data_IF_313166922448
#
_entry.id   IF_313166922448
#
_cell.length_a   1.000
_cell.length_b   1.000
_cell.length_c   1.000
_cell.angle_alpha   90.00
_cell.angle_beta   90.00
_cell.angle_gamma   90.00
#
_symmetry.space_group_name_H-M   'P 1'
#
loop_
_entity.id
_entity.type
_entity.pdbx_description
1 polymer ?
#
# COMPACT_ATOMS: atom_id res chain seq x y z
N UNK A 1 37.16 13.87 -17.30
CA UNK A 1 36.46 13.77 -16.41
C UNK A 1 35.49 12.80 -15.68
N UNK A 2 35.37 12.01 -15.05
CA UNK A 2 34.71 10.96 -14.67
C UNK A 2 33.17 10.96 -14.54
N UNK A 3 32.24 10.87 -14.32
CA UNK A 3 31.09 10.92 -14.30
C UNK A 3 31.26 10.23 -12.71
N UNK A 4 30.16 10.47 -11.66
CA UNK A 4 30.29 9.48 -10.32
C UNK A 4 29.02 8.83 -10.60
N UNK A 5 29.38 8.00 -10.24
CA UNK A 5 28.13 6.57 -10.81
C UNK A 5 27.34 6.64 -9.74
N UNK A 6 26.22 7.80 -9.48
CA UNK A 6 25.09 7.70 -8.17
C UNK A 6 24.04 7.13 -9.25
N UNK A 7 23.59 5.59 -9.54
CA UNK A 7 22.37 5.40 -9.82
C UNK A 7 21.83 4.53 -8.74
N UNK A 8 21.60 4.30 -7.72
CA UNK A 8 21.01 3.42 -6.43
C UNK A 8 21.28 3.92 -5.50
N UNK A 9 22.08 3.93 -5.04
CA UNK A 9 22.39 4.45 -3.23
C UNK A 9 21.73 5.83 -3.25
N UNK A 10 21.26 6.69 -3.87
CA UNK A 10 20.60 7.86 -3.57
C UNK A 10 19.17 7.68 -3.59
N UNK A 11 19.28 7.12 -4.29
CA UNK A 11 17.51 6.89 -4.39
C UNK A 11 16.88 6.23 -3.27
N UNK A 12 17.82 4.98 -2.57
CA UNK A 12 17.64 4.28 -1.42
C UNK A 12 17.88 5.21 -0.25
N UNK A 13 18.52 6.32 -0.15
CA UNK A 13 18.76 6.98 1.17
C UNK A 13 18.16 8.07 1.06
N UNK A 14 17.36 8.54 0.03
CA UNK A 14 16.36 9.30 -0.23
C UNK A 14 14.95 8.86 0.27
N UNK A 15 14.61 7.64 -0.23
CA UNK A 15 13.43 7.31 0.00
C UNK A 15 13.39 7.13 1.96
N UNK A 16 14.59 6.52 2.62
CA UNK A 16 14.97 5.81 4.05
C UNK A 16 14.86 6.86 4.91
N UNK A 17 15.50 8.42 4.56
CA UNK A 17 15.29 9.80 4.75
C UNK A 17 13.64 9.94 5.02
N UNK A 18 13.11 9.87 4.05
CA UNK A 18 11.37 10.04 3.90
C UNK A 18 11.09 9.34 4.99
N UNK A 19 11.11 8.55 5.04
CA UNK A 19 10.67 7.01 6.35
C UNK A 19 10.87 7.79 7.65
N UNK A 20 12.03 8.28 7.90
CA UNK A 20 12.59 9.11 9.01
C UNK A 20 12.15 10.03 8.99
N UNK A 21 11.73 10.98 8.39
CA UNK A 21 11.18 12.55 8.22
C UNK A 21 9.73 12.37 8.44
N UNK A 22 8.83 11.06 8.14
CA UNK A 22 7.45 11.00 8.45
C UNK A 22 7.61 10.46 9.83
N UNK A 23 8.64 9.79 10.29
CA UNK A 23 8.48 8.94 11.76
C UNK A 23 7.85 7.29 10.85
N UNK A 24 7.84 7.03 9.80
CA UNK A 24 7.18 5.96 9.31
C UNK A 24 8.12 5.04 10.27
N UNK A 25 9.67 5.15 10.22
CA UNK A 25 10.43 3.84 10.97
C UNK A 25 10.05 3.61 12.09
N UNK A 26 9.90 4.75 13.17
CA UNK A 26 9.74 5.03 14.54
C UNK A 26 8.08 4.30 14.83
N UNK A 27 7.04 4.29 14.12
CA UNK A 27 6.10 3.77 13.91
C UNK A 27 6.24 2.74 14.38
N UNK A 28 6.54 1.75 13.03
CA UNK A 28 7.28 -0.07 13.21
C UNK A 28 7.61 -0.07 14.10
N UNK A 29 9.06 0.28 14.29
CA UNK A 29 9.51 0.25 15.67
C UNK A 29 8.97 -0.13 16.89
N UNK A 30 7.68 0.84 17.21
CA UNK A 30 6.83 0.96 18.39
C UNK A 30 5.99 -0.06 17.73
N UNK A 31 5.51 -1.11 16.82
CA UNK A 31 4.50 -1.51 16.84
C UNK A 31 5.37 -3.43 17.23
N UNK A 32 6.85 -3.15 16.71
CA UNK A 32 7.38 -4.27 16.83
C UNK A 32 7.55 -4.79 18.43
N UNK A 33 7.78 -3.41 19.14
CA UNK A 33 7.97 -3.77 20.27
C UNK A 33 7.28 -3.58 21.07
N UNK A 34 5.35 -3.26 20.77
CA UNK A 34 4.19 -2.99 21.52
C UNK A 34 4.24 -4.24 22.63
N UNK A 35 4.16 -3.82 23.92
CA UNK A 35 3.84 -4.65 25.23
C UNK A 35 2.68 -4.30 25.77
N UNK A 36 1.84 -4.81 25.91
CA UNK A 36 0.55 -4.61 26.90
C UNK A 36 0.09 -5.70 27.81
N UNK A 37 -0.71 -5.64 28.71
CA UNK A 37 -0.85 -6.88 29.67
C UNK A 37 -1.99 -7.72 28.87
N UNK A 38 -2.82 -7.44 28.07
CA UNK A 38 -3.43 -8.66 26.98
C UNK A 38 -2.78 -8.95 25.71
N UNK A 39 -1.74 -8.31 25.62
CA UNK A 39 -0.53 -8.60 24.29
C UNK A 39 1.15 -8.65 24.91
N UNK A 40 1.49 -9.78 24.74
CA UNK A 40 2.85 -9.73 25.08
C UNK A 40 3.60 -10.09 24.03
N UNK A 41 4.33 -9.42 22.99
CA UNK A 41 5.44 -9.42 21.72
C UNK A 41 6.19 -10.00 22.07
N UNK A 42 6.96 -10.83 23.35
CA UNK A 42 7.90 -11.56 23.30
C UNK A 42 7.45 -13.26 23.29
N UNK A 43 5.98 -13.08 23.16
CA UNK A 43 5.04 -14.84 22.71
C UNK A 43 4.12 -14.68 21.52
N UNK A 44 4.74 -14.09 20.72
CA UNK A 44 3.71 -13.67 19.20
C UNK A 44 4.59 -12.54 18.97
N UNK A 45 6.36 -13.30 18.23
CA UNK A 45 6.94 -12.74 17.80
C UNK A 45 6.09 -12.31 15.92
N UNK A 46 5.52 -10.85 15.86
CA UNK A 46 4.50 -10.99 14.82
C UNK A 46 5.71 -10.92 13.50
N UNK A 47 5.16 -11.09 12.45
CA UNK A 47 6.29 -11.25 11.48
C UNK A 47 5.94 -10.10 10.92
N UNK A 48 7.27 -9.76 10.41
CA UNK A 48 7.66 -8.14 9.30
C UNK A 48 6.42 -7.72 9.00
N UNK A 49 5.89 -8.85 7.74
CA UNK A 49 4.24 -8.44 7.28
C UNK A 49 3.16 -7.98 7.58
N UNK A 50 2.95 -8.42 9.00
CA UNK A 50 1.79 -8.49 9.69
C UNK A 50 2.14 -7.16 10.32
N UNK A 51 3.31 -6.88 10.80
CA UNK A 51 3.68 -5.29 11.40
C UNK A 51 3.55 -4.02 10.15
N UNK A 52 3.92 -4.24 9.04
CA UNK A 52 3.66 -3.52 7.57
C UNK A 52 2.06 -3.32 7.58
N UNK A 53 1.58 -4.66 7.59
CA UNK A 53 0.04 -4.37 7.33
C UNK A 53 -0.71 -3.39 8.10
N UNK A 54 -0.49 -3.94 9.23
CA UNK A 54 -0.61 -2.66 10.67
C UNK A 54 -0.26 -1.53 10.31
N UNK A 55 1.09 -1.37 10.48
CA UNK A 55 1.09 0.54 9.84
C UNK A 55 0.37 0.72 8.90
N UNK A 56 0.16 -0.15 7.79
CA UNK A 56 -0.09 0.11 6.62
C UNK A 56 -2.04 0.39 7.11
N UNK A 57 -3.06 -0.21 8.11
CA UNK A 57 -3.97 -0.24 8.52
C UNK A 57 -4.20 1.30 8.74
N UNK A 58 -3.04 1.46 10.31
CA UNK A 58 -3.24 2.77 10.98
C UNK A 58 -2.86 3.66 10.50
N UNK A 59 -1.87 4.08 9.61
CA UNK A 59 -2.00 4.94 8.53
C UNK A 59 -3.19 5.08 7.71
N UNK A 60 -3.59 4.31 7.00
CA UNK A 60 -4.60 4.33 6.02
C UNK A 60 -6.16 4.96 6.99
N UNK A 61 -6.39 4.65 8.09
CA UNK A 61 -7.45 5.05 9.09
C UNK A 61 -7.10 6.27 9.47
N UNK A 62 -6.08 7.03 9.94
CA UNK A 62 -5.51 7.99 9.84
C UNK A 62 -5.76 9.15 8.69
N UNK A 63 -5.43 8.83 7.79
CA UNK A 63 -5.78 9.51 6.45
C UNK A 63 -7.17 9.60 6.29
N UNK A 64 -8.27 8.49 6.70
CA UNK A 64 -9.34 8.56 6.37
C UNK A 64 -9.97 9.47 7.33
N UNK A 65 -9.63 9.50 8.73
CA UNK A 65 -10.22 10.05 9.78
C UNK A 65 -10.24 11.17 9.73
N UNK A 66 -8.96 11.91 9.12
CA UNK A 66 -8.55 13.65 9.08
C UNK A 66 -10.00 14.01 8.31
N UNK A 67 -10.75 15.14 8.89
CA UNK A 67 -11.81 15.91 8.18
C UNK A 67 -11.37 16.98 8.61
N UNK A 68 -12.24 18.12 7.58
CA UNK A 68 -12.15 19.40 7.60
C UNK A 68 -11.75 19.84 9.28
N UNK A 69 -13.12 19.40 9.55
CA UNK A 69 -13.05 20.35 11.08
C UNK A 69 -12.13 19.64 11.82
N UNK A 70 -11.35 18.74 11.60
CA UNK A 70 -9.84 18.07 12.57
C UNK A 70 -9.06 19.33 12.16
N UNK A 71 -8.83 19.24 10.97
CA UNK A 71 -8.08 19.97 10.25
C UNK A 71 -8.12 21.26 10.80
N UNK A 72 -9.20 21.90 10.90
CA UNK A 72 -9.46 23.59 11.19
C UNK A 72 -9.35 23.67 12.57
N UNK A 73 -9.44 22.44 13.80
CA UNK A 73 -9.02 22.87 15.11
C UNK A 73 -7.41 22.22 15.51
N UNK A 74 -6.83 21.34 14.61
CA UNK A 74 -5.42 21.36 14.54
C UNK A 74 -4.90 22.92 14.29
N UNK A 75 -5.26 23.27 13.03
CA UNK A 75 -4.72 24.67 12.58
C UNK A 75 -4.70 26.05 13.62
N UNK A 76 -5.97 26.11 14.76
CA UNK A 76 -6.35 26.61 15.51
C UNK A 76 -5.60 26.49 16.34
N UNK A 77 -5.14 24.94 16.97
CA UNK A 77 -4.13 25.19 17.99
C UNK A 77 -2.69 25.44 17.84
N UNK A 78 -2.43 25.07 16.52
CA UNK A 78 -0.95 25.95 16.20
C UNK A 78 -0.29 27.28 16.24
N UNK A 79 -2.03 27.74 15.90
CA UNK A 79 -1.80 29.31 15.81
C UNK A 79 -2.29 29.93 16.86
N UNK A 80 -2.35 29.06 18.49
CA UNK A 80 -2.98 29.99 19.62
C UNK A 80 -2.28 29.35 20.58
N UNK A 81 -1.35 28.46 20.30
CA UNK A 81 -0.33 28.33 21.09
C UNK A 81 -0.54 27.23 22.22
N UNK A 82 -1.91 26.56 22.20
CA UNK A 82 -2.72 25.96 23.71
C UNK A 82 -2.24 24.86 23.70
N UNK A 83 -1.00 24.18 24.21
CA UNK A 83 -0.83 22.84 24.62
C UNK A 83 -1.85 21.79 25.59
N UNK A 84 -2.74 22.61 25.87
CA UNK A 84 -3.42 21.97 26.99
C UNK A 84 -4.23 21.08 26.87
N UNK A 85 -4.89 20.45 25.96
CA UNK A 85 -6.07 19.50 25.04
C UNK A 85 -5.59 18.78 24.22
N UNK A 86 -4.74 18.07 24.76
CA UNK A 86 -4.80 16.65 23.91
C UNK A 86 -4.65 15.07 24.13
N UNK A 87 -5.88 15.02 25.18
CA UNK A 87 -6.45 13.43 25.18
C UNK A 87 -7.75 13.35 24.10
N UNK A 88 -7.19 13.04 23.11
CA UNK A 88 -8.55 12.70 22.34
C UNK A 88 -9.14 12.99 21.08
N UNK A 89 -8.20 13.66 20.39
CA UNK A 89 -8.64 13.82 19.13
C UNK A 89 -8.63 13.30 18.36
N UNK A 90 -7.19 11.76 17.93
CA UNK A 90 -7.68 11.03 17.12
C UNK A 90 -8.41 10.12 17.68
N UNK A 91 -9.98 9.66 17.79
CA UNK A 91 -10.39 8.52 17.74
C UNK A 91 -10.48 7.82 16.22
N UNK A 92 -9.26 7.33 16.34
CA UNK A 92 -9.32 5.93 15.42
C UNK A 92 -10.46 4.98 15.56
N UNK A 93 -11.49 4.62 15.05
CA UNK A 93 -12.69 3.81 14.97
C UNK A 93 -12.15 3.10 13.92
N UNK A 94 -11.73 1.79 14.11
CA UNK A 94 -11.50 0.99 13.36
C UNK A 94 -12.78 1.31 12.19
N UNK A 95 -12.18 1.14 10.97
CA UNK A 95 -13.23 1.42 10.12
C UNK A 95 -14.10 -0.16 10.08
N UNK A 96 -15.53 0.00 9.79
CA UNK A 96 -16.26 -1.09 9.87
C UNK A 96 -15.18 -1.78 8.40
N UNK A 97 -14.74 -2.40 7.90
CA UNK A 97 -14.03 -3.41 7.48
C UNK A 97 -14.05 -4.03 7.28
N UNK A 98 -15.87 -4.72 6.76
CA UNK A 98 -16.98 -5.15 6.15
C UNK A 98 -15.66 -6.27 5.91
N UNK A 99 -15.44 -7.60 5.51
CA UNK A 99 -14.88 -8.84 4.77
C UNK A 99 -16.30 -8.75 4.13
N UNK A 100 -17.00 -8.53 4.09
CA UNK A 100 -18.54 -8.59 3.47
C UNK A 100 -18.65 -7.75 2.03
N UNK A 101 -18.80 -7.92 1.12
CA UNK A 101 -18.98 -7.23 -0.34
C UNK A 101 -19.92 -5.72 0.00
N UNK A 102 -19.24 -4.88 -0.06
CA UNK A 102 -19.92 -3.67 -0.03
C UNK A 102 -21.54 -3.75 -0.56
N UNK A 103 -22.36 -3.48 0.08
CA UNK A 103 -24.10 -3.70 -0.18
C UNK A 103 -24.36 -3.19 -1.08
N UNK A 104 -24.25 -2.07 -1.66
CA UNK A 104 -24.21 -0.94 -3.27
C UNK A 104 -22.98 -1.14 -4.16
N UNK A 105 -22.48 -2.54 -3.96
CA UNK A 105 -21.91 -2.93 -5.41
C UNK A 105 -22.23 -3.13 -6.52
N UNK A 106 -22.32 -2.72 -7.71
CA UNK A 106 -20.98 -2.01 -8.04
C UNK A 106 -21.08 -0.51 -8.09
N UNK A 107 -21.94 -0.29 -7.95
CA UNK A 107 -21.53 1.22 -7.60
C UNK A 107 -20.89 2.29 -7.60
N UNK A 108 -20.43 1.88 -5.88
CA UNK A 108 -19.31 2.42 -5.07
C UNK A 108 -17.89 2.03 -5.49
N UNK A 109 -18.03 0.70 -6.37
CA UNK A 109 -16.45 0.36 -6.51
C UNK A 109 -15.73 1.51 -7.42
N UNK A 110 -14.88 1.41 -7.29
CA UNK A 110 -13.76 2.67 -8.05
C UNK A 110 -13.91 1.77 -9.29
N UNK A 111 -13.61 2.58 -10.66
CA UNK A 111 -13.66 2.02 -12.14
C UNK A 111 -12.14 1.45 -12.30
N UNK A 112 -12.16 0.18 -12.69
CA UNK A 112 -10.80 -0.53 -12.55
C UNK A 112 -10.20 -0.13 -13.85
N UNK A 113 -8.90 0.29 -13.37
CA UNK A 113 -7.38 1.10 -14.33
C UNK A 113 -7.64 0.07 -15.76
N UNK A 114 -7.74 -1.27 -15.52
CA UNK A 114 -7.04 -2.27 -16.88
C UNK A 114 -8.41 -2.80 -17.55
N UNK A 115 -8.53 -3.18 -18.35
CA UNK A 115 -9.28 -3.85 -19.15
C UNK A 115 -8.98 -4.98 -20.30
N UNK A 116 -9.53 -5.95 -20.28
CA UNK A 116 -9.33 -7.33 -21.04
C UNK A 116 -8.32 -6.86 -21.84
N UNK A 117 -7.18 -7.80 -21.89
CA UNK A 117 -6.11 -7.58 -23.45
C UNK A 117 -5.15 -6.23 -23.36
N UNK A 118 -5.41 -5.82 -21.85
CA UNK A 118 -4.10 -4.79 -22.04
C UNK A 118 -2.97 -6.00 -21.42
N UNK A 119 -1.76 -5.27 -21.90
CA UNK A 119 -0.63 -5.40 -21.33
C UNK A 119 0.56 -5.16 -20.26
N UNK A 120 0.07 -5.89 -19.18
CA UNK A 120 1.23 -5.33 -17.92
C UNK A 120 2.04 -5.90 -17.27
N UNK A 121 3.13 -5.32 -16.35
CA UNK A 121 3.80 -5.74 -15.50
C UNK A 121 3.61 -5.70 -14.34
N UNK A 122 4.41 -6.48 -13.72
CA UNK A 122 4.71 -6.55 -12.04
C UNK A 122 5.14 -4.96 -11.61
N UNK A 123 4.88 -4.17 -11.10
CA UNK A 123 6.33 -3.11 -10.10
C UNK A 123 7.16 -3.66 -9.38
N UNK A 124 7.97 -3.80 -10.13
CA UNK A 124 9.14 -4.08 -9.39
C UNK A 124 10.41 -3.17 -9.68
N UNK A 125 11.22 -3.04 -8.57
CA UNK A 125 12.84 -2.37 -8.98
C UNK A 125 13.22 -3.14 -9.99
N UNK A 126 13.38 -4.04 -10.32
CA UNK A 126 14.36 -4.90 -10.95
C UNK A 126 13.64 -4.84 -12.74
N UNK A 127 14.81 -4.92 -13.61
CA UNK A 127 13.95 -4.64 -14.60
C UNK A 127 13.55 -6.26 -15.26
N UNK A 128 13.52 -7.34 -14.70
CA UNK A 128 13.52 -8.75 -15.48
C UNK A 128 12.23 -8.92 -14.62
N UNK A 129 11.08 -8.71 -14.82
CA UNK A 129 9.56 -9.15 -14.21
C UNK A 129 8.88 -9.31 -14.90
N UNK A 130 7.24 -10.84 -14.11
CA UNK A 130 6.85 -11.40 -15.01
C UNK A 130 5.68 -10.07 -15.74
N UNK A 131 5.10 -10.36 -16.99
CA UNK A 131 4.45 -9.79 -17.55
C UNK A 131 3.23 -10.45 -18.15
N UNK A 132 2.20 -9.90 -18.84
CA UNK A 132 1.10 -10.79 -19.65
C UNK A 132 -0.05 -9.93 -19.73
N UNK A 133 -1.03 -10.60 -20.57
CA UNK A 133 -2.17 -9.83 -20.54
C UNK A 133 -3.40 -10.28 -19.58
N UNK A 134 -3.97 -9.48 -19.45
CA UNK A 134 -5.48 -9.37 -18.42
C UNK A 134 -7.10 -10.20 -19.53
N UNK A 135 -6.56 -11.42 -18.61
CA UNK A 135 -7.98 -12.12 -19.68
C UNK A 135 -8.91 -12.30 -18.02
N UNK A 136 -8.93 -11.99 -17.25
CA UNK A 136 -9.91 -11.91 -16.24
C UNK A 136 -10.11 -10.37 -15.15
N UNK A 137 -10.93 -10.07 -14.61
CA UNK A 137 -10.57 -9.33 -13.34
C UNK A 137 -11.72 -9.71 -12.31
N UNK A 138 -11.85 -9.32 -11.35
CA UNK A 138 -12.74 -9.58 -9.88
C UNK A 138 -12.44 -8.39 -8.53
N UNK A 139 -13.98 -8.46 -7.97
CA UNK A 139 -12.91 -7.57 -7.11
C UNK A 139 -12.95 -8.46 -5.50
N UNK A 140 -12.00 -8.31 -5.31
CA UNK A 140 -11.96 -8.64 -4.12
C UNK A 140 -11.40 -7.72 -2.68
N UNK A 141 -11.76 -8.39 -1.44
CA UNK A 141 -10.98 -7.87 -0.17
C UNK A 141 -9.39 -7.98 0.17
N UNK A 142 -8.45 -6.89 0.13
CA UNK A 142 -7.16 -6.70 -0.11
C UNK A 142 -7.17 -6.73 1.30
N UNK A 143 -6.62 -8.13 1.85
CA UNK A 143 -6.06 -7.86 3.52
C UNK A 143 -5.34 -7.04 3.85
N UNK A 144 -4.57 -6.86 3.21
CA UNK A 144 -3.40 -5.90 2.84
C UNK A 144 -3.58 -4.59 3.21
N UNK A 145 -4.32 -4.35 2.82
CA UNK A 145 -5.31 -2.72 2.60
C UNK A 145 -6.05 -2.55 3.45
N UNK A 146 -6.64 -3.58 4.08
CA UNK A 146 -7.83 -3.53 4.96
C UNK A 146 -9.37 -2.87 4.04
N UNK A 147 -9.34 -3.37 2.43
CA UNK A 147 -10.09 -2.47 1.50
C UNK A 147 -10.41 -3.60 0.50
N UNK A 148 -11.94 -3.41 -0.77
CA UNK A 148 -11.99 -4.13 -1.34
C UNK A 148 -11.83 -2.84 -2.66
N UNK A 149 -10.57 -4.06 -3.58
CA UNK A 149 -10.30 -3.67 -4.37
C UNK A 149 -10.20 -4.55 -5.96
N UNK A 150 -9.61 -3.96 -7.12
CA UNK A 150 -9.49 -4.63 -8.43
C UNK A 150 -8.41 -5.66 -8.28
N UNK A 151 -8.50 -7.10 -8.79
CA UNK A 151 -7.50 -8.06 -8.90
C UNK A 151 -8.03 -8.35 -10.27
N UNK A 152 -6.64 -8.53 -10.73
CA UNK A 152 -6.53 -9.65 -11.96
C UNK A 152 -5.65 -10.18 -12.11
N UNK A 153 -6.13 -11.50 -13.01
CA UNK A 153 -5.80 -12.62 -13.42
C UNK A 153 -4.98 -12.59 -14.84
N UNK A 154 -4.30 -12.41 -14.75
CA UNK A 154 -3.37 -12.46 -15.93
C UNK A 154 -2.04 -13.54 -16.84
N UNK A 155 -2.72 -13.59 -18.24
CA UNK A 155 -1.92 -14.93 -18.91
C UNK A 155 -0.56 -14.39 -19.23
N UNK A 156 0.53 -15.46 -18.48
CA UNK A 156 1.69 -14.77 -18.69
C UNK A 156 2.49 -15.15 -20.02
N UNK A 157 3.17 -13.79 -20.38
CA UNK A 157 4.05 -14.48 -21.76
C UNK A 157 4.79 -15.69 -21.38
N UNK A 158 4.85 -16.20 -22.78
CA UNK A 158 5.96 -17.04 -22.40
C UNK A 158 7.49 -16.70 -22.43
N UNK A 159 7.73 -15.66 -22.16
CA UNK A 159 9.16 -14.98 -21.66
C UNK A 159 9.00 -14.10 -20.38
N UNK A 160 8.11 -14.27 -19.99
CA UNK A 160 8.02 -14.08 -18.81
C UNK A 160 8.86 -15.24 -17.47
N UNK A 161 9.84 -14.69 -16.56
CA UNK A 161 10.89 -15.90 -15.53
C UNK A 161 9.59 -16.90 -15.14
N UNK A 162 8.58 -16.82 -14.73
CA UNK A 162 7.85 -17.33 -13.79
C UNK A 162 6.92 -18.40 -15.17
N UNK A 163 7.53 -18.32 -16.45
CA UNK A 163 6.11 -19.28 -17.32
C UNK A 163 6.61 -20.59 -16.74
N UNK A 164 7.85 -20.84 -16.69
CA UNK A 164 8.23 -22.91 -16.52
C UNK A 164 7.02 -23.05 -15.22
N UNK A 165 6.71 -22.52 -14.17
CA UNK A 165 6.05 -23.08 -13.04
C UNK A 165 4.24 -22.73 -13.32
N UNK A 166 3.74 -21.70 -14.20
CA UNK A 166 2.89 -21.40 -14.20
C UNK A 166 2.33 -20.76 -15.50
N UNK A 167 1.37 -20.75 -16.10
CA UNK A 167 0.78 -19.88 -17.61
C UNK A 167 -0.01 -18.82 -16.79
N UNK A 168 -0.16 -18.62 -15.77
CA UNK A 168 -1.43 -17.22 -15.45
C UNK A 168 -1.06 -17.56 -14.02
N UNK A 169 -1.45 -15.82 -13.15
CA UNK A 169 -1.03 -15.17 -11.88
C UNK A 169 -2.15 -14.18 -11.52
N UNK A 170 -2.31 -14.09 -10.49
CA UNK A 170 -2.53 -12.73 -9.94
C UNK A 170 -2.78 -11.93 -9.35
N UNK A 171 -2.84 -10.36 -9.48
CA UNK A 171 -2.23 -9.37 -8.55
C UNK A 171 -3.24 -8.79 -9.06
N UNK A 172 -3.24 -7.61 -7.36
CA UNK A 172 -3.97 -6.34 -7.48
C UNK A 172 -3.43 -5.34 -8.22
N UNK A 173 -4.24 -4.48 -8.60
CA UNK A 173 -4.59 -3.12 -9.17
C UNK A 173 -3.19 -2.37 -9.07
N UNK A 174 -2.76 -1.95 -7.61
CA UNK A 174 -1.46 -1.12 -7.39
C UNK A 174 -0.36 -1.67 -7.55
N UNK A 175 -0.08 -3.35 -7.90
CA UNK A 175 1.28 -4.02 -8.04
C UNK A 175 1.49 -4.27 -9.65
N UNK A 176 0.36 -3.85 -10.96
CA UNK A 176 0.94 -3.80 -11.88
C UNK A 176 0.36 -2.21 -12.62
N UNK A 177 1.37 -2.14 -13.68
CA UNK A 177 1.78 -1.09 -14.32
C UNK A 177 1.69 -1.88 -16.17
N UNK A 178 0.86 -0.60 -17.06
CA UNK A 178 1.05 -0.93 -18.40
C UNK A 178 2.41 -1.06 -19.51
N UNK A 179 2.74 -2.18 -19.86
CA UNK A 179 3.89 -2.63 -20.49
C UNK A 179 3.50 -1.05 -22.25
N UNK A 180 4.34 0.12 -22.07
CA UNK A 180 4.77 0.45 -23.01
C UNK A 180 5.17 -0.02 -24.54
N UNK A 181 4.59 -0.46 -25.26
CA UNK A 181 5.04 -0.38 -26.44
C UNK A 181 5.75 0.27 -26.97
N UNK A 182 7.38 0.44 -26.82
CA UNK A 182 8.35 1.34 -27.47
C UNK A 182 7.85 1.08 -28.94
N UNK A 183 7.20 2.12 -29.43
CA UNK A 183 6.80 3.15 -30.90
C UNK A 183 8.06 2.88 -31.25
N UNK A 184 8.51 1.46 -32.03
CA UNK A 184 9.50 1.59 -33.09
C UNK A 184 9.39 2.18 -34.13
N UNK A 185 9.61 3.63 -34.37
CA UNK A 185 9.17 4.70 -35.22
C UNK A 185 10.98 4.52 -36.39
#
# INVERSE_FOLDING_TARGET
MLKPVSYKTDEHRAYQQALDDFNITELLAKLNNYFDADFDSAWIQPQQQEIETLAAILISQLTHSINGKLIADYLNLIQHSNQDIVPGLINLKYPDASIELPANFPDVAKTPRFLYGDRLRWLTQQSDTDWGIVIGRFYSYASHRCDWTWCYLIWLSQDSPSTAWTSADIAWEEDLEPISEETNL
#
